data_IF_136911090371
#
_entry.id   IF_136911090371
#
_cell.length_a   1.000
_cell.length_b   1.000
_cell.length_c   1.000
_cell.angle_alpha   90.00
_cell.angle_beta   90.00
_cell.angle_gamma   90.00
#
_symmetry.space_group_name_H-M   'P 1'
#
loop_
_entity.id
_entity.type
_entity.pdbx_description
1 polymer ?
#
# COMPACT_ATOMS: atom_id res chain seq x y z
N UNK A 1 13.29 -39.87 65.92
CA UNK A 1 14.57 -39.21 64.91
C UNK A 1 13.65 -38.88 64.02
N UNK A 2 12.54 -37.70 63.48
CA UNK A 2 12.21 -36.91 62.65
C UNK A 2 12.53 -35.56 62.07
N UNK A 3 12.58 -35.64 60.84
CA UNK A 3 13.34 -33.78 60.18
C UNK A 3 12.17 -33.55 60.04
N UNK A 4 12.09 -32.12 60.21
CA UNK A 4 10.92 -31.59 59.90
C UNK A 4 11.00 -31.13 58.46
N UNK A 5 10.74 -31.20 57.83
CA UNK A 5 10.11 -30.78 56.11
C UNK A 5 10.17 -28.99 55.80
N UNK A 6 11.03 -28.43 55.02
CA UNK A 6 11.00 -27.06 54.36
C UNK A 6 10.14 -26.56 53.88
N UNK A 7 9.20 -25.97 54.27
CA UNK A 7 8.56 -25.29 52.86
C UNK A 7 9.48 -24.42 52.29
N UNK A 8 9.76 -24.52 51.19
CA UNK A 8 9.92 -23.80 49.66
C UNK A 8 8.52 -22.77 49.38
N UNK A 9 8.47 -21.86 49.75
CA UNK A 9 7.83 -20.75 49.07
C UNK A 9 8.05 -20.40 47.30
N UNK A 10 8.07 -20.30 46.39
CA UNK A 10 8.52 -19.97 45.04
C UNK A 10 7.35 -18.88 44.90
N UNK A 11 8.29 -17.93 44.71
CA UNK A 11 7.56 -16.68 44.57
C UNK A 11 7.26 -16.39 42.82
N UNK A 12 6.34 -16.54 42.76
CA UNK A 12 5.85 -16.37 40.78
C UNK A 12 5.76 -14.96 40.52
N UNK A 13 7.31 -14.96 39.92
CA UNK A 13 7.47 -13.54 39.22
C UNK A 13 6.63 -13.81 37.92
N UNK A 14 5.35 -12.52 38.17
CA UNK A 14 4.73 -12.28 36.75
C UNK A 14 5.22 -11.81 35.61
N UNK A 15 6.00 -12.45 34.60
CA UNK A 15 6.63 -11.45 33.83
C UNK A 15 5.55 -10.86 32.85
N UNK A 16 5.44 -9.60 33.53
CA UNK A 16 4.32 -8.85 32.03
C UNK A 16 5.22 -8.91 30.58
N UNK A 17 4.75 -9.57 30.24
CA UNK A 17 4.90 -9.62 28.20
C UNK A 17 4.04 -8.13 28.17
N UNK A 18 4.92 -6.92 28.14
CA UNK A 18 3.89 -6.16 27.24
C UNK A 18 4.11 -6.51 26.07
N UNK A 19 2.70 -6.87 25.66
CA UNK A 19 2.48 -7.08 24.67
C UNK A 19 1.93 -5.73 23.57
N UNK A 20 3.34 -5.44 22.64
CA UNK A 20 3.15 -3.93 21.91
C UNK A 20 2.42 -4.41 21.07
N UNK A 21 0.89 -4.01 20.96
CA UNK A 21 -0.49 -4.18 20.45
C UNK A 21 0.08 -3.39 19.10
N UNK A 22 0.27 -3.74 18.08
CA UNK A 22 0.33 -3.39 16.88
C UNK A 22 -0.84 -2.38 16.58
N UNK A 23 -1.02 -1.04 16.41
CA UNK A 23 -1.76 -0.39 16.42
C UNK A 23 -2.27 0.04 15.34
N UNK A 24 -3.41 0.22 14.27
CA UNK A 24 -3.30 0.48 13.15
C UNK A 24 -4.99 1.32 12.86
N UNK A 25 -5.44 1.18 11.98
CA UNK A 25 -6.82 2.40 11.86
C UNK A 25 -8.20 1.68 11.90
N UNK A 26 -8.00 0.35 12.07
CA UNK A 26 -8.91 -0.85 12.35
C UNK A 26 -8.86 -0.74 13.36
N UNK A 27 -7.73 -1.13 14.52
CA UNK A 27 -7.62 -1.65 15.91
C UNK A 27 -7.72 -0.63 16.55
N UNK A 28 -7.50 0.88 16.45
CA UNK A 28 -7.26 2.64 17.22
C UNK A 28 -9.03 2.74 16.75
N UNK A 29 -9.98 2.61 16.11
CA UNK A 29 -10.88 2.76 15.53
C UNK A 29 -11.86 2.28 16.88
N UNK A 30 -11.87 0.44 17.34
CA UNK A 30 -12.65 -0.15 17.91
C UNK A 30 -12.11 -0.23 18.90
N UNK A 31 -10.89 0.66 19.38
CA UNK A 31 -10.55 0.62 21.06
C UNK A 31 -11.42 2.05 21.22
N UNK A 32 -11.70 2.84 20.20
CA UNK A 32 -12.67 4.23 20.41
C UNK A 32 -13.92 3.97 20.38
N UNK A 33 -14.34 2.52 20.43
CA UNK A 33 -16.16 2.29 19.93
C UNK A 33 -16.73 3.32 18.89
N UNK A 34 -16.06 3.49 17.59
CA UNK A 34 -15.92 4.40 16.55
C UNK A 34 -15.85 5.69 16.86
N UNK A 35 -15.51 6.49 17.75
CA UNK A 35 -15.39 7.71 17.95
C UNK A 35 -14.33 8.27 17.22
N UNK A 36 -13.45 7.83 16.43
CA UNK A 36 -12.26 8.26 15.74
C UNK A 36 -12.89 9.34 14.91
N UNK A 37 -11.67 10.29 14.37
CA UNK A 37 -12.76 11.14 13.19
C UNK A 37 -11.35 10.81 12.53
N UNK A 38 -11.70 11.07 10.97
CA UNK A 38 -10.69 10.94 10.16
C UNK A 38 -9.17 11.70 10.36
N UNK A 39 -8.19 11.09 10.54
CA UNK A 39 -6.76 12.04 10.88
C UNK A 39 -5.86 11.58 10.63
N UNK A 40 -4.73 12.07 11.57
CA UNK A 40 -3.10 11.29 11.53
C UNK A 40 -3.20 10.93 12.71
N UNK A 41 -2.62 9.53 12.90
CA UNK A 41 -2.16 8.75 14.24
C UNK A 41 -0.80 8.32 14.04
N UNK A 42 -0.47 8.11 15.12
CA UNK A 42 1.10 7.51 15.72
C UNK A 42 0.80 6.17 16.00
N UNK A 43 1.52 5.46 15.17
CA UNK A 43 1.24 4.10 15.50
C UNK A 43 2.55 2.85 15.64
N UNK A 44 2.86 1.98 16.24
CA UNK A 44 4.13 1.50 16.82
C UNK A 44 3.93 -0.14 15.54
N UNK A 45 5.26 -0.30 15.03
CA UNK A 45 5.37 -1.66 14.47
C UNK A 45 5.88 -2.54 15.90
N UNK A 46 5.82 -3.73 15.18
CA UNK A 46 5.70 -5.36 16.42
C UNK A 46 7.76 -4.82 16.83
N UNK A 47 8.62 -4.23 17.08
CA UNK A 47 9.83 -3.62 17.73
C UNK A 47 9.47 -2.69 18.24
N UNK A 48 8.04 -1.82 18.92
CA UNK A 48 7.85 -1.23 19.05
C UNK A 48 8.08 0.57 18.74
N UNK A 49 8.31 0.65 17.52
CA UNK A 49 9.30 1.71 16.57
C UNK A 49 8.07 2.31 15.98
N UNK A 50 7.58 3.91 15.92
CA UNK A 50 6.52 4.51 15.92
C UNK A 50 6.91 5.23 14.53
N UNK A 51 5.84 5.17 13.71
CA UNK A 51 5.50 5.30 12.29
C UNK A 51 3.96 5.96 12.13
N UNK A 52 4.00 7.67 11.21
CA UNK A 52 2.66 7.92 10.73
C UNK A 52 1.87 7.60 9.68
N UNK A 53 0.46 7.28 10.51
CA UNK A 53 -0.18 6.76 9.27
C UNK A 53 -1.50 7.78 9.20
N UNK A 54 -2.48 7.93 7.77
CA UNK A 54 -3.37 8.93 7.98
C UNK A 54 -4.68 7.72 7.73
N UNK A 55 -5.98 7.86 9.09
CA UNK A 55 -6.93 6.88 8.69
C UNK A 55 -7.62 7.52 8.35
N UNK A 56 -8.82 6.92 6.69
CA UNK A 56 -9.59 7.74 6.86
C UNK A 56 -11.08 6.66 6.63
N UNK A 57 -11.68 7.12 7.59
CA UNK A 57 -12.88 6.44 8.06
C UNK A 57 -14.13 7.22 7.43
N UNK A 58 -14.86 5.88 6.70
CA UNK A 58 -16.01 5.81 5.89
C UNK A 58 -17.06 4.93 6.84
N UNK A 59 -18.35 4.69 6.42
CA UNK A 59 -19.60 4.29 7.22
C UNK A 59 -19.43 2.48 6.71
N UNK A 60 -18.80 1.97 7.61
CA UNK A 60 -18.89 0.55 7.50
C UNK A 60 -17.07 0.17 6.77
N UNK A 61 -15.97 1.17 6.68
CA UNK A 61 -14.88 0.67 5.99
C UNK A 61 -14.08 2.03 6.13
N UNK A 62 -12.41 1.40 5.65
CA UNK A 62 -11.78 3.19 5.94
C UNK A 62 -10.87 2.74 4.79
N UNK A 63 -9.90 3.75 4.91
CA UNK A 63 -8.54 3.66 3.68
C UNK A 63 -7.16 4.09 5.19
N UNK A 64 -6.20 3.52 4.96
CA UNK A 64 -5.00 3.58 5.58
C UNK A 64 -3.95 3.85 4.92
N UNK A 65 -3.64 5.60 4.99
CA UNK A 65 -2.24 5.99 4.07
C UNK A 65 -0.92 5.76 4.97
N UNK A 66 0.33 5.55 4.40
CA UNK A 66 1.38 5.58 5.50
C UNK A 66 2.18 7.10 4.82
N UNK A 67 2.77 7.51 6.18
CA UNK A 67 3.39 8.49 5.69
C UNK A 67 4.65 8.84 4.42
N UNK A 68 4.82 9.37 3.93
CA UNK A 68 6.19 9.24 3.29
C UNK A 68 7.34 9.30 4.00
N UNK A 69 7.50 9.84 4.68
CA UNK A 69 8.70 9.98 6.06
C UNK A 69 8.91 8.44 6.88
N UNK A 70 8.20 7.33 6.64
CA UNK A 70 7.81 6.03 7.46
C UNK A 70 9.71 5.61 7.22
N UNK A 71 10.44 5.35 7.73
CA UNK A 71 11.92 4.66 8.01
C UNK A 71 12.28 3.59 8.84
N UNK A 72 10.87 3.05 9.06
CA UNK A 72 10.60 1.51 9.93
C UNK A 72 10.38 0.35 9.23
N UNK A 73 10.60 -0.82 9.59
CA UNK A 73 9.59 -2.37 9.06
C UNK A 73 8.19 -1.68 9.20
N UNK A 74 7.45 -2.27 8.06
CA UNK A 74 6.05 -1.82 8.40
C UNK A 74 5.04 -3.32 8.26
N UNK A 75 4.39 -3.42 9.13
CA UNK A 75 3.96 -4.94 9.41
C UNK A 75 2.16 -4.38 8.20
N UNK A 76 2.15 -4.48 6.88
CA UNK A 76 1.38 -4.45 5.49
C UNK A 76 0.22 -5.68 6.24
N UNK A 77 0.12 -6.50 6.89
CA UNK A 77 -1.18 -7.36 6.91
C UNK A 77 -1.83 -7.08 8.54
N UNK A 78 -1.26 -5.49 8.92
CA UNK A 78 -2.09 -4.87 9.98
C UNK A 78 -3.04 -3.68 9.40
N UNK A 79 -2.51 -3.46 8.24
CA UNK A 79 -2.92 -2.37 7.74
C UNK A 79 -4.15 -2.33 7.00
N UNK A 80 -4.49 -3.54 6.46
CA UNK A 80 -5.41 -3.64 5.52
C UNK A 80 -5.78 -5.15 5.89
N UNK A 81 -7.33 -5.54 5.41
CA UNK A 81 -7.85 -6.75 5.53
C UNK A 81 -8.84 -6.68 4.01
N UNK A 82 -8.98 -6.09 3.34
CA UNK A 82 -9.78 -6.09 2.18
C UNK A 82 -8.80 -5.66 0.94
N UNK A 83 -8.66 -6.85 0.08
CA UNK A 83 -7.95 -6.85 -1.13
C UNK A 83 -8.18 -6.68 -2.02
N UNK A 84 -9.98 -6.40 -2.31
CA UNK A 84 -10.72 -6.34 -3.36
C UNK A 84 -10.07 -5.30 -4.48
N UNK A 85 -9.61 -4.38 -3.79
CA UNK A 85 -8.61 -3.05 -4.52
C UNK A 85 -8.03 -1.97 -3.31
N UNK A 86 -7.21 -1.21 -4.31
CA UNK A 86 -6.62 0.08 -3.39
C UNK A 86 -7.64 1.45 -3.77
N UNK A 87 -7.14 2.46 -3.24
CA UNK A 87 -7.47 3.60 -3.67
C UNK A 87 -6.17 4.69 -4.12
N UNK A 88 -5.44 4.71 -5.21
CA UNK A 88 -4.28 5.78 -5.43
C UNK A 88 -5.22 7.19 -5.45
N UNK A 89 -4.87 8.18 -4.26
CA UNK A 89 -4.77 9.51 -4.21
C UNK A 89 -3.67 10.05 -4.96
N UNK A 90 -3.69 11.02 -5.85
CA UNK A 90 -2.68 11.62 -6.68
C UNK A 90 -2.81 13.52 -6.27
N UNK A 91 -1.89 14.24 -6.60
CA UNK A 91 -2.01 16.03 -6.90
C UNK A 91 -1.01 16.14 -7.79
N UNK A 92 -0.89 17.07 -8.66
CA UNK A 92 -0.37 18.11 -9.30
C UNK A 92 1.00 19.27 -8.74
N UNK A 93 0.48 19.48 -7.52
CA UNK A 93 1.73 19.96 -7.33
C UNK A 93 1.59 19.51 -5.79
N UNK A 94 2.94 20.08 -4.75
CA UNK A 94 3.48 19.76 -3.96
C UNK A 94 2.68 20.44 -2.84
N UNK A 95 1.99 21.85 -3.44
CA UNK A 95 1.01 22.53 -2.14
C UNK A 95 -0.24 21.39 -2.01
N UNK A 96 -1.07 22.58 -1.14
CA UNK A 96 -2.55 22.05 -1.13
C UNK A 96 -3.47 22.26 -2.31
N UNK A 97 -2.62 21.75 -3.44
CA UNK A 97 -3.67 21.70 -4.69
C UNK A 97 -5.11 20.60 -4.64
N UNK A 98 -5.74 20.61 -5.73
CA UNK A 98 -6.77 19.82 -5.68
C UNK A 98 -5.90 18.00 -5.42
N UNK A 99 -6.40 17.26 -4.50
CA UNK A 99 -6.36 16.07 -5.28
C UNK A 99 -7.31 15.23 -5.83
N UNK A 100 -6.88 14.19 -6.61
CA UNK A 100 -8.06 13.04 -7.44
C UNK A 100 -7.64 11.54 -6.91
N UNK A 101 -8.72 10.80 -7.08
CA UNK A 101 -8.20 9.33 -6.46
C UNK A 101 -8.74 8.49 -7.44
N UNK A 102 -8.30 7.25 -7.84
CA UNK A 102 -8.63 6.64 -8.75
C UNK A 102 -8.92 5.05 -7.66
N UNK A 103 -9.88 4.02 -7.55
CA UNK A 103 -9.95 2.74 -7.12
C UNK A 103 -9.12 1.73 -8.32
N UNK A 104 -8.40 1.11 -7.93
CA UNK A 104 -7.15 0.18 -8.78
C UNK A 104 -7.88 -1.50 -7.78
N UNK A 105 -8.27 -2.26 -9.10
CA UNK A 105 -8.30 -3.67 -8.73
C UNK A 105 -8.36 -4.54 -9.57
N UNK A 106 -8.23 -5.61 -9.31
CA UNK A 106 -7.92 -7.19 -10.47
C UNK A 106 -9.08 -6.93 -11.87
N UNK A 107 -8.37 -7.22 -12.96
CA UNK A 107 -9.81 -7.37 -14.15
C UNK A 107 -10.16 -8.42 -13.21
N UNK A 108 -11.44 -8.52 -14.29
CA UNK A 108 -12.73 -9.65 -13.50
C UNK A 108 -11.71 -11.29 -13.19
N UNK A 109 -11.08 -11.24 -14.77
CA UNK A 109 -10.49 -13.05 -15.27
C UNK A 109 -9.92 -13.18 -14.31
N UNK A 110 -9.26 -12.31 -13.19
CA UNK A 110 -8.38 -12.48 -12.21
C UNK A 110 -9.20 -12.05 -10.30
N UNK A 111 -10.52 -11.87 -10.44
CA UNK A 111 -10.97 -11.64 -9.17
C UNK A 111 -11.30 -12.65 -8.17
N UNK A 112 -10.42 -13.75 -8.29
CA UNK A 112 -10.33 -14.61 -7.25
C UNK A 112 -8.66 -13.88 -6.44
N UNK A 113 -8.17 -13.30 -6.76
CA UNK A 113 -6.93 -12.92 -6.61
C UNK A 113 -6.74 -11.99 -5.87
N UNK A 114 -5.78 -11.81 -4.81
CA UNK A 114 -6.29 -10.40 -4.01
C UNK A 114 -4.83 -9.52 -4.53
N UNK A 115 -5.82 -8.49 -4.60
CA UNK A 115 -4.88 -7.18 -4.68
C UNK A 115 -3.47 -7.18 -3.62
N UNK A 116 -2.38 -7.22 -4.28
CA UNK A 116 -1.32 -7.78 -2.81
C UNK A 116 -0.60 -6.35 -2.63
N UNK A 117 -0.94 -6.07 -1.47
CA UNK A 117 -0.06 -4.31 -1.24
C UNK A 117 1.16 -4.71 -0.13
N UNK A 118 2.54 -4.33 -0.36
CA UNK A 118 3.80 -4.26 0.14
C UNK A 118 4.68 -3.30 0.77
N UNK A 119 5.33 -3.31 1.92
CA UNK A 119 5.93 -2.17 2.14
C UNK A 119 7.69 -3.10 1.72
N UNK A 120 8.38 -1.66 0.72
CA UNK A 120 9.82 -2.43 0.62
C UNK A 120 9.71 -3.68 0.16
N UNK A 121 8.89 -4.44 -0.16
CA UNK A 121 9.03 -5.98 -0.55
C UNK A 121 8.18 -6.20 -1.69
N UNK A 122 7.96 -7.26 -2.65
CA UNK A 122 7.25 -8.05 -3.81
C UNK A 122 7.36 -9.66 -3.42
N UNK A 123 7.03 -10.54 -2.56
CA UNK A 123 7.09 -11.57 -2.58
C UNK A 123 6.14 -11.76 -2.82
N UNK A 124 6.36 -13.22 -4.33
CA UNK A 124 5.22 -13.78 -5.39
C UNK A 124 4.81 -12.93 -6.29
N UNK A 125 5.79 -11.96 -6.88
CA UNK A 125 5.77 -10.94 -7.82
C UNK A 125 7.00 -10.95 -8.50
N UNK A 126 6.87 -10.36 -10.09
CA UNK A 126 8.63 -9.55 -10.10
C UNK A 126 8.37 -8.27 -9.75
N UNK A 127 9.58 -8.19 -9.18
CA UNK A 127 9.95 -6.35 -8.05
C UNK A 127 10.44 -4.97 -9.13
N UNK A 128 9.93 -4.11 -8.81
CA UNK A 128 10.27 -3.09 -9.17
C UNK A 128 11.83 -3.12 -9.62
N UNK A 129 11.82 -2.36 -11.00
CA UNK A 129 13.54 -1.92 -11.05
C UNK A 129 13.97 -0.59 -10.53
N UNK A 130 13.20 -0.02 -9.49
CA UNK A 130 13.96 1.02 -9.05
C UNK A 130 13.99 0.51 -7.32
N UNK A 131 13.94 -0.65 -7.31
CA UNK A 131 14.21 -1.04 -5.52
C UNK A 131 15.25 -0.22 -5.09
N UNK A 132 16.53 0.36 -5.75
CA UNK A 132 17.36 1.34 -5.15
C UNK A 132 16.44 2.10 -3.92
N UNK A 133 15.56 2.85 -4.54
CA UNK A 133 14.94 4.29 -4.11
C UNK A 133 14.15 3.93 -3.09
N UNK A 134 13.93 2.44 -2.52
CA UNK A 134 13.55 1.88 -0.65
C UNK A 134 13.54 2.94 0.15
N UNK A 135 12.87 3.38 0.98
CA UNK A 135 11.46 2.28 0.91
C UNK A 135 10.11 2.82 -0.47
N UNK A 136 9.72 1.80 -0.07
CA UNK A 136 8.38 1.67 -1.62
C UNK A 136 7.14 1.39 -0.87
N UNK A 137 5.56 1.73 -1.16
CA UNK A 137 4.71 0.61 -1.22
C UNK A 137 4.87 0.10 -2.76
N UNK A 138 4.20 -1.12 -2.69
CA UNK A 138 4.69 -1.99 -3.90
C UNK A 138 2.39 -2.73 -3.93
N UNK A 139 2.30 -2.53 -5.77
CA UNK A 139 0.78 -2.87 -5.30
C UNK A 139 1.08 -3.74 -6.63
N UNK A 140 0.81 -5.08 -6.36
CA UNK A 140 0.95 -6.15 -7.39
C UNK A 140 -0.29 -6.51 -7.41
N UNK A 141 -0.67 -7.31 -8.60
CA UNK A 141 -1.76 -7.63 -9.67
C UNK A 141 -2.12 -9.33 -9.94
N UNK A 142 -0.96 -9.68 -10.72
CA UNK A 142 -0.66 -10.81 -11.29
C UNK A 142 0.39 -11.52 -11.11
N UNK A 143 0.15 -12.34 -10.21
CA UNK A 143 1.78 -13.27 -9.30
C UNK A 143 2.44 -13.65 -10.57
N UNK A 144 3.80 -13.67 -10.21
CA UNK A 144 4.40 -14.68 -11.27
C UNK A 144 4.04 -16.03 -11.54
N UNK A 145 3.64 -16.84 -10.89
CA UNK A 145 2.77 -17.87 -10.80
C UNK A 145 1.53 -18.26 -11.95
N UNK A 146 1.12 -17.21 -12.11
CA UNK A 146 -0.17 -16.86 -13.15
C UNK A 146 0.23 -15.91 -14.31
N UNK A 147 1.60 -15.55 -14.37
CA UNK A 147 1.82 -14.75 -15.53
C UNK A 147 2.42 -15.84 -16.40
N UNK A 148 1.76 -16.05 -17.84
CA UNK A 148 1.98 -17.03 -18.56
C UNK A 148 1.53 -16.13 -20.38
N UNK A 149 2.52 -16.51 -21.02
CA UNK A 149 3.07 -16.36 -22.38
C UNK A 149 1.61 -16.28 -22.93
N UNK A 150 0.85 -15.46 -23.88
CA UNK A 150 -0.58 -15.43 -24.44
C UNK A 150 -1.60 -15.38 -23.18
N UNK A 151 -1.52 -15.13 -22.05
CA UNK A 151 -2.46 -15.09 -21.83
C UNK A 151 -2.87 -13.23 -21.18
N UNK A 152 -4.32 -13.29 -21.24
CA UNK A 152 -4.81 -11.72 -21.30
C UNK A 152 -4.58 -11.02 -19.96
N UNK A 153 -3.89 -9.90 -19.44
CA UNK A 153 -3.21 -9.26 -18.17
C UNK A 153 -3.52 -8.06 -18.39
N UNK A 154 -3.38 -7.44 -16.94
CA UNK A 154 -4.26 -6.00 -16.81
C UNK A 154 -4.71 -5.71 -15.17
N UNK A 155 -5.49 -4.34 -15.41
CA UNK A 155 -5.90 -4.06 -14.31
C UNK A 155 -7.41 -3.07 -14.34
N UNK A 156 -8.10 -3.00 -13.30
CA UNK A 156 -9.14 -2.40 -13.35
C UNK A 156 -9.10 -1.09 -12.70
N UNK A 157 -9.45 -0.13 -13.73
CA UNK A 157 -9.53 1.38 -12.70
C UNK A 157 -10.54 1.98 -12.87
N UNK A 158 -10.96 2.66 -11.74
CA UNK A 158 -12.78 2.64 -11.80
C UNK A 158 -13.33 2.25 -12.79
N UNK A 159 -13.28 0.71 -11.99
CA UNK A 159 -14.09 -0.13 -12.34
C UNK A 159 -14.33 -0.51 -14.28
N UNK A 160 -13.23 0.23 -14.82
CA UNK A 160 -12.95 -0.20 -16.50
C UNK A 160 -11.99 -1.12 -16.34
N UNK A 161 -11.89 -1.86 -17.08
CA UNK A 161 -10.89 -2.98 -17.86
C UNK A 161 -9.98 -2.19 -18.57
N UNK A 162 -8.71 -2.28 -17.93
CA UNK A 162 -7.69 -2.26 -19.29
C UNK A 162 -6.64 -3.29 -19.60
N UNK A 163 -6.96 -4.50 -19.98
CA UNK A 163 -6.13 -5.33 -20.52
C UNK A 163 -5.56 -4.80 -22.04
N UNK A 164 -4.40 -6.21 -22.14
CA UNK A 164 -3.51 -6.39 -22.99
C UNK A 164 -3.12 -7.74 -22.92
N UNK A 165 -2.57 -8.39 -23.83
CA UNK A 165 -1.80 -10.49 -24.40
C UNK A 165 -0.68 -9.96 -23.72
N UNK A 166 -0.33 -10.70 -22.74
CA UNK A 166 1.09 -11.19 -21.95
C UNK A 166 1.84 -11.72 -23.19
N UNK A 167 2.80 -11.00 -24.62
CA UNK A 167 3.05 -11.49 -26.20
C UNK A 167 4.49 -11.86 -25.48
N UNK A 168 5.58 -11.94 -24.46
CA UNK A 168 6.62 -12.63 -24.39
C UNK A 168 6.53 -13.35 -22.83
N UNK A 169 5.75 -13.28 -22.33
CA UNK A 169 5.67 -14.09 -21.35
C UNK A 169 6.75 -13.83 -19.70
N UNK A 170 6.06 -12.19 -19.86
CA UNK A 170 7.29 -11.30 -18.45
C UNK A 170 6.20 -10.94 -17.44
N UNK A 171 6.85 -11.55 -16.35
CA UNK A 171 5.27 -11.86 -15.04
C UNK A 171 5.46 -10.32 -14.41
N UNK A 172 5.64 -9.08 -14.95
CA UNK A 172 5.74 -7.42 -14.25
C UNK A 172 3.79 -6.95 -14.18
N UNK A 173 3.80 -7.05 -13.26
CA UNK A 173 2.17 -6.59 -13.00
C UNK A 173 2.13 -5.72 -11.61
N UNK A 174 2.08 -4.73 -11.63
CA UNK A 174 2.26 -3.67 -10.46
C UNK A 174 2.33 -2.39 -10.52
N UNK A 175 2.17 -1.57 -10.01
CA UNK A 175 2.41 -0.04 -9.85
C UNK A 175 3.09 -0.27 -8.05
N UNK A 176 4.03 0.76 -8.38
CA UNK A 176 5.04 0.98 -6.99
C UNK A 176 5.11 2.74 -6.47
N UNK A 177 5.04 3.25 -5.32
CA UNK A 177 5.32 4.49 -4.95
C UNK A 177 6.05 3.92 -3.66
N UNK A 178 7.60 4.84 -4.69
CA UNK A 178 8.95 5.58 -3.73
C UNK A 178 8.76 6.27 -3.49
N UNK A 179 9.58 6.53 -1.68
CA UNK A 179 9.68 7.61 -1.00
C UNK A 179 10.73 7.90 -0.83
N UNK A 180 12.10 7.45 -1.46
CA UNK A 180 12.87 7.93 -1.80
C UNK A 180 14.00 9.06 -1.10
N UNK A 181 13.98 8.46 0.09
CA UNK A 181 14.55 9.57 1.41
C UNK A 181 15.67 10.06 0.37
N UNK A 182 16.64 9.14 -0.35
CA UNK A 182 18.28 9.91 -0.82
C UNK A 182 17.95 10.34 -2.05
N UNK A 183 17.24 10.76 -2.57
CA UNK A 183 16.60 11.63 -3.63
C UNK A 183 17.19 11.11 -4.68
N UNK A 184 17.56 9.42 -4.70
CA UNK A 184 17.99 8.65 -5.83
C UNK A 184 16.91 8.81 -7.50
N UNK A 185 17.97 9.12 -8.55
CA UNK A 185 17.05 8.70 -9.78
C UNK A 185 16.46 7.67 -10.61
N UNK A 186 15.62 7.71 -11.11
CA UNK A 186 15.16 6.36 -12.24
C UNK A 186 16.15 5.96 -12.92
N UNK A 187 15.87 4.47 -12.61
CA UNK A 187 16.48 3.41 -13.90
C UNK A 187 15.58 3.23 -15.19
N UNK A 188 16.43 3.30 -16.20
CA UNK A 188 15.42 2.66 -17.27
C UNK A 188 14.72 3.24 -18.07
N UNK A 189 14.70 3.44 -19.37
CA UNK A 189 14.02 4.38 -20.63
C UNK A 189 12.20 3.57 -20.05
N UNK A 190 11.83 5.18 -20.32
CA UNK A 190 10.71 5.10 -20.10
C UNK A 190 9.83 4.68 -21.14
N UNK A 191 8.83 3.85 -21.79
CA UNK A 191 8.04 3.59 -22.69
C UNK A 191 7.17 4.87 -23.20
N UNK A 192 6.35 4.87 -24.37
CA UNK A 192 5.24 6.04 -25.15
C UNK A 192 4.04 5.65 -23.86
N UNK A 193 3.79 6.98 -23.84
CA UNK A 193 2.39 7.48 -23.28
C UNK A 193 1.33 6.49 -23.40
N UNK A 194 0.93 5.44 -22.64
CA UNK A 194 -0.37 5.03 -23.46
C UNK A 194 -1.74 4.51 -22.26
N UNK A 195 -3.09 4.59 -22.45
CA UNK A 195 -4.11 4.41 -21.57
C UNK A 195 -3.89 3.09 -20.74
N UNK A 196 -3.05 2.12 -21.10
CA UNK A 196 -2.84 1.25 -19.70
C UNK A 196 -2.29 1.25 -19.08
N UNK A 197 -1.14 2.25 -18.76
CA UNK A 197 -0.19 3.17 -17.61
C UNK A 197 -0.49 4.16 -17.27
N UNK A 198 -1.65 5.19 -17.77
CA UNK A 198 -1.90 6.19 -17.07
C UNK A 198 -3.40 6.40 -17.19
N UNK A 199 -4.60 5.48 -17.00
CA UNK A 199 -5.47 5.32 -16.67
C UNK A 199 -6.02 5.84 -15.16
N UNK A 200 -4.86 5.30 -14.46
CA UNK A 200 -5.37 5.95 -13.00
C UNK A 200 -5.33 7.07 -12.62
N UNK A 201 -4.72 8.19 -13.66
CA UNK A 201 -4.20 9.22 -13.42
C UNK A 201 -5.33 9.99 -14.48
N UNK A 202 -5.54 9.83 -15.46
CA UNK A 202 -6.17 10.41 -16.62
C UNK A 202 -7.90 10.29 -15.92
N UNK A 203 -8.18 9.25 -15.65
CA UNK A 203 -9.70 9.13 -15.61
C UNK A 203 -9.96 8.85 -13.86
N UNK A 204 -9.33 9.97 -13.36
CA UNK A 204 -9.50 10.12 -11.69
C UNK A 204 -10.73 10.98 -11.70
N UNK A 205 -11.29 10.69 -10.47
CA UNK A 205 -12.04 11.73 -9.84
C UNK A 205 -11.70 12.81 -8.44
N UNK A 206 -12.01 14.42 -8.68
CA UNK A 206 -11.40 14.81 -7.80
C UNK A 206 -12.43 14.44 -5.94
N UNK A 207 -11.07 14.53 -5.33
CA UNK A 207 -11.70 14.43 -3.78
C UNK A 207 -12.03 15.83 -3.12
N UNK A 208 -13.44 15.44 -3.03
CA UNK A 208 -14.12 16.11 -1.79
C UNK A 208 -13.16 16.87 -0.87
N UNK A 209 -12.66 18.56 -0.56
CA UNK A 209 -12.01 19.10 0.38
C UNK A 209 -11.81 18.58 1.95
N UNK A 210 -12.75 18.24 2.35
CA UNK A 210 -12.93 17.68 4.08
C UNK A 210 -12.28 16.37 3.67
N UNK A 211 -12.44 15.68 2.61
CA UNK A 211 -11.83 14.11 2.73
C UNK A 211 -10.52 14.27 2.27
N UNK A 212 -9.81 15.51 1.46
CA UNK A 212 -8.10 15.78 1.28
C UNK A 212 -7.35 15.35 2.52
N UNK A 213 -6.16 14.11 2.10
CA UNK A 213 -5.46 14.31 2.82
C UNK A 213 -4.28 15.10 2.78
N UNK A 214 -3.30 15.04 4.52
CA UNK A 214 -2.20 15.97 4.24
C UNK A 214 -1.29 15.57 3.55
N UNK A 215 -0.07 16.61 2.73
CA UNK A 215 1.15 16.36 1.88
C UNK A 215 2.37 15.43 2.47
N UNK A 216 2.39 15.34 3.10
CA UNK A 216 3.28 14.14 4.09
C UNK A 216 2.86 12.52 4.06
N UNK A 217 1.57 12.12 3.77
CA UNK A 217 1.28 10.95 2.85
C UNK A 217 1.62 11.11 1.15
N UNK A 218 1.68 11.73 0.44
CA UNK A 218 2.43 11.59 -1.05
C UNK A 218 3.71 11.54 -1.01
N UNK A 219 4.23 10.64 -2.18
CA UNK A 219 5.38 10.85 -2.77
C UNK A 219 5.43 10.88 -4.31
N UNK A 220 6.40 11.89 -4.53
CA UNK A 220 7.20 11.90 -5.90
C UNK A 220 7.12 11.03 -7.14
N UNK A 221 7.70 9.97 -6.45
CA UNK A 221 8.59 8.77 -6.98
C UNK A 221 7.48 7.93 -7.50
N UNK A 222 7.33 7.05 -8.70
CA UNK A 222 6.36 5.64 -8.82
C UNK A 222 6.61 4.96 -10.09
N UNK A 223 6.64 3.99 -10.03
CA UNK A 223 6.95 3.09 -11.72
C UNK A 223 5.81 2.32 -11.65
N UNK A 224 5.24 2.10 -12.81
CA UNK A 224 4.10 0.95 -13.02
C UNK A 224 4.63 0.23 -14.50
N UNK A 225 4.80 -1.42 -14.12
CA UNK A 225 5.20 -2.22 -15.16
C UNK A 225 4.63 -3.22 -15.52
N UNK A 226 3.42 -3.54 -16.62
CA UNK A 226 3.22 -4.45 -17.12
C UNK A 226 3.47 -4.99 -18.04
N UNK A 227 4.32 -6.35 -18.29
CA UNK A 227 4.69 -7.09 -18.59
C UNK A 227 4.74 -7.36 -20.03
N UNK A 228 4.83 -8.22 -20.46
CA UNK A 228 4.44 -8.19 -22.37
C UNK A 228 3.87 -7.13 -23.45
N UNK A 229 3.12 -6.83 -23.40
CA UNK A 229 2.50 -5.82 -23.90
C UNK A 229 1.83 -4.95 -23.72
N UNK A 230 1.96 -4.93 -22.43
CA UNK A 230 1.56 -3.84 -21.31
C UNK A 230 2.01 -2.43 -21.38
N UNK A 231 3.26 -2.18 -20.93
CA UNK A 231 4.68 -1.52 -21.21
C UNK A 231 5.34 -0.70 -19.90
N UNK A 232 5.79 0.00 -19.80
CA UNK A 232 6.45 0.09 -18.34
C UNK A 232 6.86 1.84 -18.54
N UNK A 233 6.61 2.16 -17.57
CA UNK A 233 6.63 3.92 -16.68
C UNK A 233 7.07 4.15 -15.67
N UNK A 234 7.37 5.72 -15.65
CA UNK A 234 7.91 5.80 -14.02
C UNK A 234 7.23 7.35 -14.23
N UNK A 235 7.56 8.01 -13.10
CA UNK A 235 7.15 9.40 -12.30
C UNK A 235 7.44 10.76 -13.40
N UNK A 236 8.52 10.37 -14.18
CA UNK A 236 9.06 11.69 -15.44
C UNK A 236 7.74 11.99 -16.02
N UNK A 237 7.06 11.23 -17.05
CA UNK A 237 5.83 11.37 -17.82
C UNK A 237 4.91 12.18 -17.74
N UNK A 238 4.49 11.52 -16.19
CA UNK A 238 3.41 12.67 -15.35
C UNK A 238 3.90 12.91 -14.13
N UNK A 239 4.61 13.75 -13.92
CA UNK A 239 5.08 14.19 -12.54
C UNK A 239 3.92 14.73 -11.84
N UNK A 240 3.13 14.17 -10.83
CA UNK A 240 2.61 13.78 -9.77
C UNK A 240 3.17 13.16 -9.07
N UNK A 241 2.28 13.78 -7.50
CA UNK A 241 2.39 12.90 -6.12
C UNK A 241 1.64 12.56 -5.82
N UNK A 242 1.43 10.74 -5.20
CA UNK A 242 0.88 10.14 -5.46
C UNK A 242 1.10 9.51 -3.42
N UNK A 243 -0.33 8.89 -3.75
CA UNK A 243 -0.59 7.93 -2.23
C UNK A 243 -1.32 6.60 -2.35
N UNK A 244 -0.69 5.57 -1.97
CA UNK A 244 -1.59 4.85 -1.88
C UNK A 244 -2.70 4.63 -0.42
N UNK A 245 -4.39 4.23 -0.68
CA UNK A 245 -4.75 4.10 0.19
C UNK A 245 -5.52 2.62 0.21
N UNK A 246 -5.03 1.87 1.54
CA UNK A 246 -5.24 0.57 1.97
C UNK A 246 -6.55 0.23 2.69
N UNK A 247 -7.61 -0.73 1.73
CA UNK A 247 -8.47 -0.67 2.60
C UNK A 247 -8.99 -1.90 3.50
N UNK A 248 -9.47 -1.09 4.97
CA UNK A 248 -9.99 -2.02 5.77
C UNK A 248 -11.15 -2.20 6.08
N UNK A 249 -11.96 -2.96 6.88
CA UNK A 249 -13.30 -2.83 6.65
C UNK A 249 -13.35 -2.52 8.57
N UNK A 250 -14.36 -1.42 8.70
CA UNK A 250 -14.65 -0.97 9.65
C UNK A 250 -15.17 -2.76 10.67
N UNK A 251 -15.33 -2.44 11.82
CA UNK A 251 -16.03 -3.36 13.64
C UNK A 251 -16.67 -4.20 12.82
#
# INVERSE_FOLDING_TARGET
MFLPMAFVCAQLATLFIVAFSTDNCKTLQGKANGALRSDIYTVNNSAGQSYRIYCQFYEGYGYTFLSSSTNVTVDMASLYDNTSHVIIRHKASKGQGNQYTSTIAQLGSYASVPVSVQYSAFSGYQGPRNTHMAPYIFVGYIPISMSVRGTMQGWKVNGEELNFTNCDGNPNSYIAFFFNPSGQMYRGHVGQRNDLLYKWYDSSSEVAQDKRIPHEFFVYYHEVHLGGCGGYSVGSNVPTWGAVGMKFSEY
#
